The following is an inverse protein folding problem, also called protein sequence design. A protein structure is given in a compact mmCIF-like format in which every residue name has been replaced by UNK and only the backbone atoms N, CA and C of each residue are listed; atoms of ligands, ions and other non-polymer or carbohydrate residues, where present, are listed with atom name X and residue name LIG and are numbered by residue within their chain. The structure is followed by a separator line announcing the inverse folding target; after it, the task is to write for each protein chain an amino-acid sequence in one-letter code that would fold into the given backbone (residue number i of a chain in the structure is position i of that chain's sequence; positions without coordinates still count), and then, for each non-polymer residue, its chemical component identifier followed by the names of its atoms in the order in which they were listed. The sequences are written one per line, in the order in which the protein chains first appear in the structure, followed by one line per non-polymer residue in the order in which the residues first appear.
data_IF_368004955389
#
_entry.id   IF_368004955389
#
_cell.length_a   1.000
_cell.length_b   1.000
_cell.length_c   1.000
_cell.angle_alpha   90.00
_cell.angle_beta   90.00
_cell.angle_gamma   90.00
#
_symmetry.space_group_name_H-M   'P 1'
#
loop_
_entity.id
_entity.type
_entity.pdbx_description
1 polymer ?
#
# COMPACT_ATOMS: atom_id res chain seq x y z
N UNK A 1 -25.36 13.32 8.75
CA UNK A 1 -24.44 12.68 8.07
C UNK A 1 -24.60 12.26 6.42
N UNK A 2 -24.18 12.94 5.20
CA UNK A 2 -24.81 12.50 4.32
C UNK A 2 -23.57 11.45 3.37
N UNK A 3 -23.49 10.34 3.23
CA UNK A 3 -22.64 9.29 3.13
C UNK A 3 -23.09 9.54 1.38
N UNK A 4 -22.05 9.70 0.84
CA UNK A 4 -21.67 10.05 -0.27
C UNK A 4 -21.17 8.53 -1.15
N UNK A 5 -22.19 8.01 -1.53
CA UNK A 5 -21.68 6.81 -2.03
C UNK A 5 -20.85 7.12 -3.23
N UNK A 6 -19.73 6.88 -3.55
CA UNK A 6 -19.66 7.15 -5.13
C UNK A 6 -19.13 5.59 -5.62
N UNK A 7 -20.56 5.15 -6.35
CA UNK A 7 -20.23 4.18 -7.51
C UNK A 7 -19.11 4.27 -8.57
N UNK A 8 -18.03 3.83 -9.36
CA UNK A 8 -17.94 3.36 -9.81
C UNK A 8 -18.43 4.00 -11.45
N UNK A 9 -19.19 5.04 -11.71
CA UNK A 9 -19.66 5.74 -13.14
C UNK A 9 -18.79 6.88 -12.63
N UNK A 10 -18.72 7.19 -14.18
CA UNK A 10 -17.62 8.21 -15.30
C UNK A 10 -18.67 9.05 -15.09
N UNK A 11 -18.23 9.86 -14.00
CA UNK A 11 -18.70 11.48 -13.82
C UNK A 11 -19.08 12.21 -14.97
N UNK A 12 -19.53 12.18 -15.84
CA UNK A 12 -19.49 13.36 -16.90
C UNK A 12 -20.79 14.11 -16.75
N UNK A 13 -21.10 14.34 -15.29
CA UNK A 13 -22.01 16.04 -14.61
C UNK A 13 -20.67 16.70 -14.21
N UNK A 14 -21.37 17.87 -14.48
CA UNK A 14 -20.36 19.16 -14.49
C UNK A 14 -21.16 19.27 -12.80
N UNK A 15 -19.82 19.37 -11.79
CA UNK A 15 -20.17 19.74 -10.65
C UNK A 15 -21.04 21.65 -10.64
N UNK A 16 -21.62 21.73 -9.86
CA UNK A 16 -22.82 23.02 -9.53
C UNK A 16 -21.81 23.78 -9.73
N UNK A 17 -21.92 25.02 -10.51
CA UNK A 17 -21.51 26.15 -9.47
C UNK A 17 -21.50 26.51 -8.36
N UNK A 18 -20.90 26.80 -7.48
CA UNK A 18 -21.06 27.23 -5.84
C UNK A 18 -20.86 26.11 -5.34
N UNK A 19 -21.24 24.42 -5.67
CA UNK A 19 -21.02 23.44 -4.47
C UNK A 19 -19.74 23.65 -3.37
N UNK A 20 -20.39 23.73 -2.39
CA UNK A 20 -19.93 23.73 -1.23
C UNK A 20 -19.68 21.98 -0.72
N UNK A 21 -18.32 21.73 0.02
CA UNK A 21 -18.48 20.69 0.49
C UNK A 21 -17.47 20.93 1.69
N UNK A 22 -17.72 20.25 3.06
CA UNK A 22 -17.46 20.98 4.01
C UNK A 22 -17.91 19.79 4.89
N UNK A 23 -16.64 19.80 6.23
CA UNK A 23 -16.88 18.05 7.19
C UNK A 23 -16.86 17.14 6.10
N UNK A 24 -16.09 16.60 5.28
CA UNK A 24 -16.34 15.01 4.59
C UNK A 24 -14.93 14.97 4.33
N UNK A 25 -14.83 13.24 4.73
CA UNK A 25 -13.47 12.86 3.61
C UNK A 25 -14.04 12.28 2.74
N UNK A 26 -13.53 12.58 1.40
CA UNK A 26 -13.15 12.19 0.02
C UNK A 26 -12.39 10.81 -0.01
N UNK A 27 -12.70 9.40 -0.04
CA UNK A 27 -11.96 8.64 -0.32
C UNK A 27 -11.95 7.73 -1.71
N UNK A 28 -10.78 7.35 -2.09
CA UNK A 28 -10.98 6.33 -3.29
C UNK A 28 -11.77 7.08 -4.16
N UNK A 29 -11.26 8.26 -4.42
CA UNK A 29 -11.68 9.46 -6.13
C UNK A 29 -10.67 9.51 -6.40
N UNK A 30 -10.74 9.37 -8.10
CA UNK A 30 -10.11 9.58 -9.02
C UNK A 30 -10.32 10.64 -10.14
N UNK A 31 -9.52 11.69 -9.94
CA UNK A 31 -9.29 12.75 -11.06
C UNK A 31 -8.65 12.87 -12.20
N UNK A 32 -9.19 12.39 -13.64
CA UNK A 32 -8.28 12.39 -14.70
C UNK A 32 -8.78 13.43 -15.52
N UNK A 33 -7.61 14.08 -16.27
CA UNK A 33 -7.56 15.58 -16.96
C UNK A 33 -8.87 15.95 -16.51
N UNK A 34 -9.05 16.54 -15.31
CA UNK A 34 -9.85 17.52 -14.86
C UNK A 34 -9.49 18.89 -14.56
N UNK A 35 -10.16 19.71 -14.56
CA UNK A 35 -9.43 21.57 -14.57
C UNK A 35 -10.84 22.02 -13.41
N UNK A 36 -10.20 22.55 -12.41
CA UNK A 36 -10.99 23.30 -11.42
C UNK A 36 -10.86 25.01 -11.68
N UNK A 37 -11.78 25.43 -11.55
CA UNK A 37 -11.39 27.17 -12.04
C UNK A 37 -12.59 27.65 -11.20
N UNK A 38 -11.72 28.67 -10.15
CA UNK A 38 -12.39 29.61 -8.94
C UNK A 38 -12.31 28.45 -7.50
N UNK A 39 -11.37 27.66 -8.25
CA UNK A 39 -11.51 26.93 -6.52
C UNK A 39 -11.72 27.61 -5.59
N UNK A 40 -11.44 27.36 -3.99
CA UNK A 40 -11.28 27.55 -2.78
C UNK A 40 -10.89 26.84 -2.05
N UNK A 41 -10.35 26.50 -1.48
CA UNK A 41 -9.22 25.35 -0.82
C UNK A 41 -8.90 26.26 0.88
N UNK A 42 -9.82 25.41 2.02
CA UNK A 42 -9.16 26.14 3.06
C UNK A 42 -9.60 24.86 3.80
N UNK A 43 -8.44 24.66 4.85
CA UNK A 43 -8.27 23.49 5.72
C UNK A 43 -8.65 22.03 5.06
N UNK A 44 -7.57 22.00 4.24
CA UNK A 44 -8.03 20.75 2.82
C UNK A 44 -6.52 20.08 3.48
N UNK A 45 -6.79 18.77 3.41
CA UNK A 45 -5.59 17.48 3.56
C UNK A 45 -5.81 16.81 2.09
N UNK A 46 -4.63 16.89 1.40
CA UNK A 46 -4.92 15.98 0.05
C UNK A 46 -3.64 15.17 0.21
N UNK A 47 -4.04 13.53 0.46
CA UNK A 47 -3.77 11.87 0.42
C UNK A 47 -3.84 11.70 -0.78
N UNK A 48 -2.45 10.70 -1.32
CA UNK A 48 -2.49 9.92 -2.83
C UNK A 48 -1.32 10.20 -3.91
N UNK A 49 -1.73 9.67 -4.69
CA UNK A 49 -0.98 9.37 -5.90
C UNK A 49 -1.31 11.05 -6.82
N UNK A 50 -0.32 12.17 -6.66
CA UNK A 50 -0.19 13.27 -7.52
C UNK A 50 0.50 12.55 -8.81
N UNK A 51 -0.07 13.08 -10.12
CA UNK A 51 0.76 13.08 -11.34
C UNK A 51 0.66 14.36 -12.22
N UNK A 52 1.36 14.97 -12.96
CA UNK A 52 0.73 16.31 -13.39
C UNK A 52 -0.19 17.03 -12.81
N UNK A 53 0.00 17.25 -11.64
CA UNK A 53 -1.20 18.47 -11.04
C UNK A 53 -0.52 19.71 -10.79
N UNK A 54 -0.67 20.77 -11.29
CA UNK A 54 -0.99 22.15 -11.52
C UNK A 54 -1.48 23.22 -10.65
N UNK A 55 -1.19 24.24 -9.58
CA UNK A 55 -1.93 24.51 -8.57
C UNK A 55 -1.64 26.46 -9.42
N UNK A 56 -2.65 27.12 -9.62
CA UNK A 56 -2.15 28.25 -10.00
C UNK A 56 -0.83 28.08 -11.14
N UNK A 57 -0.95 27.32 -12.02
CA UNK A 57 0.19 27.31 -12.87
C UNK A 57 1.27 26.46 -12.74
N UNK A 58 1.71 26.21 -11.31
CA UNK A 58 2.83 25.87 -10.91
C UNK A 58 2.78 24.25 -10.91
N UNK A 59 3.41 23.28 -11.46
CA UNK A 59 3.23 21.63 -11.23
C UNK A 59 4.30 21.82 -9.72
N UNK A 60 3.25 21.12 -8.96
CA UNK A 60 3.45 20.65 -7.81
C UNK A 60 4.22 19.56 -7.59
N UNK A 61 4.15 18.62 -8.51
CA UNK A 61 4.87 17.10 -8.12
C UNK A 61 6.42 17.00 -7.67
N UNK A 62 7.09 18.33 -8.55
CA UNK A 62 8.35 18.19 -7.83
C UNK A 62 8.78 18.90 -6.57
N UNK A 63 8.07 19.95 -6.34
CA UNK A 63 7.94 20.46 -4.98
C UNK A 63 7.64 19.62 -3.73
N UNK A 64 6.89 18.46 -3.70
CA UNK A 64 6.12 17.77 -3.05
C UNK A 64 7.55 16.61 -3.27
N UNK A 65 8.03 16.15 -4.12
CA UNK A 65 8.30 15.15 -4.11
C UNK A 65 10.15 15.38 -3.27
N UNK A 66 10.78 16.56 -3.78
CA UNK A 66 11.52 17.17 -2.82
C UNK A 66 11.28 17.00 -1.68
N UNK A 67 10.56 18.05 -0.27
CA UNK A 67 10.01 17.77 0.35
C UNK A 67 10.03 16.61 1.17
N UNK A 68 8.97 15.36 0.52
CA UNK A 68 8.82 14.48 0.77
C UNK A 68 10.42 13.60 1.37
N UNK A 69 11.54 13.61 0.34
CA UNK A 69 12.41 13.43 0.25
C UNK A 69 13.32 13.82 1.13
N UNK A 70 13.43 15.37 1.34
CA UNK A 70 13.83 15.96 2.72
C UNK A 70 13.24 15.33 4.04
N UNK A 71 11.74 14.90 4.00
CA UNK A 71 11.53 14.51 5.55
C UNK A 71 11.63 13.09 5.64
N UNK A 72 11.92 12.42 4.52
CA UNK A 72 12.11 10.86 4.69
C UNK A 72 13.17 10.41 3.98
N UNK A 73 14.44 10.54 4.09
CA UNK A 73 16.12 10.20 3.00
C UNK A 73 15.37 8.91 2.88
N UNK A 74 14.87 7.84 3.46
CA UNK A 74 14.97 6.64 2.77
C UNK A 74 14.13 6.18 1.60
N UNK A 75 13.07 7.50 1.36
CA UNK A 75 12.11 7.11 0.44
C UNK A 75 12.66 7.40 -1.16
N UNK A 76 13.74 8.16 -1.46
CA UNK A 76 14.26 7.90 -2.51
C UNK A 76 15.15 6.61 -3.13
N UNK A 77 15.04 5.53 -2.39
CA UNK A 77 15.55 4.34 -2.48
C UNK A 77 14.66 3.45 -2.79
N UNK A 78 13.36 3.90 -2.41
CA UNK A 78 12.04 3.10 -3.14
C UNK A 78 11.86 3.13 -4.10
N UNK A 79 12.37 3.84 -5.05
CA UNK A 79 12.50 3.67 -6.84
C UNK A 79 13.65 2.73 -7.36
N UNK A 80 13.89 1.62 -6.85
CA UNK A 80 14.94 0.54 -7.42
C UNK A 80 15.09 0.68 -9.21
N UNK A 81 16.13 0.54 -9.76
CA UNK A 81 16.19 0.38 -11.28
C UNK A 81 17.02 -0.56 -11.67
N UNK A 82 18.14 -1.24 -10.71
CA UNK A 82 19.06 -1.83 -10.51
C UNK A 82 18.79 -3.22 -9.14
N UNK A 83 19.64 -4.43 -9.76
CA UNK A 83 19.71 -5.15 -8.22
C UNK A 83 20.15 -4.37 -6.87
N UNK A 84 21.62 -3.77 -7.46
CA UNK A 84 21.79 -3.32 -5.79
C UNK A 84 20.64 -2.44 -5.35
N UNK A 85 19.74 -1.72 -6.11
CA UNK A 85 18.95 -1.03 -5.70
C UNK A 85 17.72 -1.30 -5.15
N UNK A 86 17.17 -3.15 -5.38
CA UNK A 86 16.48 -4.08 -5.24
C UNK A 86 16.63 -4.52 -3.49
N UNK A 87 18.23 -5.02 -3.18
CA UNK A 87 19.03 -5.22 -2.36
C UNK A 87 18.80 -3.97 -1.37
N UNK A 88 18.97 -2.73 -1.49
CA UNK A 88 19.44 -1.53 -0.19
C UNK A 88 18.10 -1.21 0.21
N UNK A 89 16.56 -1.13 -0.88
CA UNK A 89 15.58 -1.23 -0.67
C UNK A 89 14.96 -2.24 -0.01
N UNK A 90 15.14 -3.59 -0.47
CA UNK A 90 14.60 -4.31 0.89
C UNK A 90 15.16 -4.49 1.91
N UNK A 91 16.73 -4.08 2.32
CA UNK A 91 17.35 -4.04 3.28
C UNK A 91 16.77 -2.58 4.12
N UNK A 92 16.46 -1.80 3.71
CA UNK A 92 16.03 -0.25 4.34
C UNK A 92 14.25 -0.83 5.01
N UNK A 93 14.02 -1.10 4.45
CA UNK A 93 11.98 -1.73 4.71
C UNK A 93 12.34 -2.92 6.22
N UNK A 94 13.38 -3.41 5.51
CA UNK A 94 13.37 -4.85 7.10
C UNK A 94 13.88 -4.45 8.48
N UNK A 95 14.83 -3.39 8.37
CA UNK A 95 15.10 -2.75 9.14
C UNK A 95 13.76 -1.32 9.60
N UNK A 96 13.39 -0.80 8.77
CA UNK A 96 12.00 0.18 9.21
C UNK A 96 11.10 -0.77 9.71
N UNK A 97 10.85 -1.54 9.47
CA UNK A 97 9.41 -2.62 9.90
C UNK A 97 9.68 -3.31 10.94
N UNK A 98 11.25 -4.05 11.25
CA UNK A 98 11.56 -4.01 12.92
C UNK A 98 11.51 -3.07 13.83
N UNK A 99 11.54 -1.87 13.16
CA UNK A 99 11.37 -0.91 14.65
C UNK A 99 9.66 -0.46 14.56
N UNK A 100 8.75 -0.62 13.93
CA UNK A 100 7.68 -0.31 13.32
C UNK A 100 7.10 -2.23 14.66
N UNK A 101 7.72 -3.31 13.91
CA UNK A 101 6.74 -4.19 14.64
C UNK A 101 7.40 -4.15 16.49
N UNK A 102 8.27 -3.95 17.12
CA UNK A 102 8.77 -3.65 18.04
C UNK A 102 7.90 -2.78 18.86
N UNK A 103 7.44 -1.19 18.15
CA UNK A 103 6.37 -0.90 18.52
C UNK A 103 5.25 -1.01 18.74
N UNK A 104 4.70 -2.02 17.58
CA UNK A 104 3.58 -2.28 18.03
C UNK A 104 2.81 -3.20 18.97
N UNK A 105 4.43 -3.79 19.52
CA UNK A 105 4.59 -4.45 20.59
C UNK A 105 4.37 -4.24 22.04
N UNK A 106 4.21 -2.67 21.94
CA UNK A 106 3.86 -2.41 23.22
C UNK A 106 2.51 -1.66 23.19
N UNK A 107 1.80 -1.57 22.40
CA UNK A 107 0.38 -1.70 22.50
C UNK A 107 -0.08 -2.94 23.33
N UNK A 108 -1.07 -2.77 24.17
CA UNK A 108 -2.60 -3.97 23.88
C UNK A 108 -2.85 -4.60 22.51
N UNK A 109 -2.69 -5.87 22.73
CA UNK A 109 -3.12 -6.33 21.63
C UNK A 109 -4.51 -6.35 20.89
N UNK A 110 -5.36 -5.93 21.60
CA UNK A 110 -6.73 -5.82 20.89
C UNK A 110 -6.66 -4.41 20.30
N UNK A 111 -5.61 -3.03 20.31
CA UNK A 111 -5.57 -2.01 19.76
C UNK A 111 -5.19 -2.62 18.72
N UNK A 112 -4.26 -3.50 18.20
CA UNK A 112 -3.80 -3.97 16.96
C UNK A 112 -4.67 -4.47 15.71
N UNK A 113 -6.16 -4.92 16.42
CA UNK A 113 -7.05 -4.96 15.54
C UNK A 113 -8.24 -3.74 15.18
N UNK A 114 -7.68 -2.93 16.11
CA UNK A 114 -8.87 -1.65 15.79
C UNK A 114 -8.16 -0.52 14.45
N UNK A 115 -9.51 -0.43 13.55
CA UNK A 115 -8.99 0.46 12.36
C UNK A 115 -8.84 1.48 12.88
N UNK A 116 -8.00 2.85 12.29
CA UNK A 116 -8.22 4.28 12.74
C UNK A 116 -9.11 4.93 11.72
N UNK A 117 -9.86 5.66 11.74
CA UNK A 117 -10.60 6.77 10.46
C UNK A 117 -10.99 6.08 9.21
N UNK A 118 -11.11 4.18 10.01
CA UNK A 118 -12.04 3.41 8.59
C UNK A 118 -10.83 2.66 7.79
N UNK A 119 -9.51 3.24 8.17
CA UNK A 119 -8.84 2.40 7.22
C UNK A 119 -8.85 1.27 8.11
N UNK A 120 -7.40 -0.13 7.85
CA UNK A 120 -7.13 -1.28 8.15
C UNK A 120 -6.67 -1.07 9.22
N UNK A 121 -7.19 -2.26 10.62
CA UNK A 121 -5.96 -2.25 11.63
C UNK A 121 -4.29 -2.67 10.96
N UNK A 122 -4.02 -2.69 11.79
CA UNK A 122 -2.57 -2.89 12.13
C UNK A 122 -2.26 -4.57 11.47
N UNK A 123 -2.89 -5.51 12.17
CA UNK A 123 -3.21 -7.09 11.71
C UNK A 123 -3.62 -7.06 9.94
N UNK A 124 -4.65 -6.63 9.72
CA UNK A 124 -4.62 -6.35 8.53
C UNK A 124 -4.28 -5.63 7.59
N UNK A 125 -3.00 -4.66 7.84
CA UNK A 125 -2.29 -4.16 7.06
C UNK A 125 -1.18 -5.23 6.61
N UNK A 126 -0.71 -6.00 7.77
CA UNK A 126 0.41 -6.88 7.72
C UNK A 126 0.07 -8.12 7.18
N UNK A 127 -1.68 -8.71 7.27
CA UNK A 127 -1.82 -9.48 6.44
C UNK A 127 -2.22 -9.38 4.96
N UNK A 128 -1.99 -8.13 4.58
CA UNK A 128 -2.50 -7.57 3.07
C UNK A 128 -1.34 -7.81 2.73
N UNK A 129 0.11 -7.14 3.27
CA UNK A 129 1.90 -7.13 2.76
C UNK A 129 1.97 -8.75 2.41
N UNK A 130 1.73 -9.49 3.52
CA UNK A 130 1.87 -11.11 3.32
C UNK A 130 1.24 -11.79 2.27
N UNK A 131 -0.15 -11.20 1.63
CA UNK A 131 -0.61 -11.27 0.37
C UNK A 131 -0.07 -10.69 -0.60
N UNK A 132 0.23 -9.52 -0.86
CA UNK A 132 0.88 -8.90 -1.66
C UNK A 132 2.09 -9.52 -2.21
N UNK A 133 3.12 -10.06 -0.92
CA UNK A 133 4.15 -10.32 -1.43
C UNK A 133 3.93 -12.14 -2.27
N UNK A 134 3.13 -12.60 -1.79
CA UNK A 134 2.37 -13.99 -2.75
C UNK A 134 1.83 -13.76 -3.69
N UNK A 135 0.79 -13.04 -3.88
CA UNK A 135 0.98 -12.22 -5.06
C UNK A 135 2.02 -12.01 -6.36
N UNK A 136 2.64 -11.32 -5.93
CA UNK A 136 3.69 -10.63 -6.68
C UNK A 136 4.93 -11.36 -6.98
N UNK A 137 5.11 -11.90 -6.15
CA UNK A 137 6.92 -12.71 -5.76
C UNK A 137 6.11 -14.21 -6.27
N UNK A 138 5.21 -14.41 -5.08
CA UNK A 138 5.39 -16.21 -4.68
C UNK A 138 4.73 -16.15 -6.03
N UNK A 139 3.65 -16.00 -7.03
CA UNK A 139 3.05 -16.81 -8.03
C UNK A 139 3.67 -15.84 -9.25
N UNK A 140 4.28 -14.68 -9.43
CA UNK A 140 4.28 -14.07 -10.54
C UNK A 140 5.93 -14.17 -10.56
N UNK A 141 6.82 -13.84 -9.84
CA UNK A 141 8.33 -14.20 -10.40
C UNK A 141 8.47 -15.85 -10.08
N UNK A 142 7.98 -17.18 -9.20
CA UNK A 142 8.29 -18.00 -8.94
C UNK A 142 7.78 -19.13 -9.28
N UNK A 143 6.39 -18.48 -10.02
CA UNK A 143 5.70 -19.62 -10.79
C UNK A 143 5.05 -20.41 -9.64
N UNK A 144 4.70 -20.00 -8.45
CA UNK A 144 3.60 -21.04 -7.31
C UNK A 144 2.44 -20.83 -7.78
N UNK A 145 2.29 -22.01 -8.51
CA UNK A 145 0.22 -21.24 -8.32
C UNK A 145 -0.76 -21.44 -7.33
N UNK A 146 -0.08 -21.46 -6.02
CA UNK A 146 -0.88 -21.52 -4.92
C UNK A 146 0.01 -20.97 -3.53
N UNK A 147 0.13 -19.83 -4.08
CA UNK A 147 1.02 -19.52 -2.60
C UNK A 147 0.94 -19.01 -2.10
N UNK A 148 -0.93 -18.76 -1.41
CA UNK A 148 -1.61 -18.33 -0.40
C UNK A 148 -1.44 -19.30 0.85
N UNK A 149 -1.61 -18.05 1.77
CA UNK A 149 -1.76 -18.49 3.24
C UNK A 149 -3.30 -18.26 3.87
N UNK A 150 -4.10 -18.86 4.43
CA UNK A 150 -5.34 -18.92 5.56
C UNK A 150 -5.40 -17.49 5.78
N UNK A 151 -4.48 -16.89 6.27
CA UNK A 151 -4.01 -15.33 6.70
C UNK A 151 -3.58 -14.36 5.89
N UNK A 152 -3.78 -14.66 4.72
CA UNK A 152 -3.35 -13.55 3.70
C UNK A 152 -4.98 -12.76 3.37
N UNK A 153 -4.66 -11.23 2.93
CA UNK A 153 -6.17 -10.89 3.33
C UNK A 153 -5.53 -9.79 1.86
N UNK A 154 -6.41 -9.91 1.07
CA UNK A 154 -6.69 -8.60 -0.60
C UNK A 154 -7.20 -7.88 0.11
N UNK A 155 -7.53 -6.77 -0.86
CA UNK A 155 -7.88 -5.36 -0.73
C UNK A 155 -9.22 -5.37 -0.78
N UNK A 156 -9.90 -4.08 -0.16
CA UNK A 156 -11.93 -4.44 -0.01
C UNK A 156 -12.12 -4.97 -1.01
N UNK A 157 -12.32 -4.42 -2.00
CA UNK A 157 -12.89 -4.57 -3.56
C UNK A 157 -12.64 -5.51 -4.21
N UNK A 158 -11.53 -6.52 -3.82
CA UNK A 158 -11.09 -7.48 -4.41
C UNK A 158 -12.23 -8.34 -4.74
N UNK A 159 -12.41 -8.68 -5.79
CA UNK A 159 -13.40 -10.04 -6.16
C UNK A 159 -12.86 -11.39 -5.93
N UNK A 160 -13.90 -11.93 -5.25
CA UNK A 160 -13.88 -13.32 -4.97
C UNK A 160 -13.15 -14.50 -5.74
N UNK A 161 -11.64 -14.73 -5.82
CA UNK A 161 -11.49 -15.58 -6.47
C UNK A 161 -11.26 -17.35 -5.89
N UNK A 162 -11.55 -18.01 -6.82
CA UNK A 162 -11.40 -19.42 -5.88
C UNK A 162 -10.42 -19.69 -5.62
N UNK A 163 -9.59 -19.94 -4.44
CA UNK A 163 -8.62 -20.68 -3.92
C UNK A 163 -7.82 -19.53 -3.18
N UNK A 164 -8.23 -18.24 -3.24
CA UNK A 164 -7.70 -17.25 -2.68
C UNK A 164 -8.26 -16.58 -1.13
N UNK A 165 -7.40 -16.77 0.03
CA UNK A 165 -7.89 -16.44 1.05
C UNK A 165 -9.11 -15.35 1.35
N UNK A 166 -9.86 -15.03 2.18
CA UNK A 166 -10.63 -13.58 2.21
C UNK A 166 -11.66 -13.59 3.94
N UNK A 167 -10.31 -14.13 4.62
CA UNK A 167 -11.50 -13.77 5.84
C UNK A 167 -10.82 -13.01 6.72
N UNK A 168 -12.10 -11.86 6.43
CA UNK A 168 -11.85 -10.46 7.29
C UNK A 168 -12.28 -10.65 8.72
N UNK A 169 -12.93 -11.88 9.42
CA UNK A 169 -13.22 -12.15 10.56
C UNK A 169 -11.87 -12.89 11.30
N UNK A 170 -10.97 -12.99 10.90
CA UNK A 170 -9.62 -14.00 11.44
C UNK A 170 -9.13 -12.39 12.34
N UNK A 171 -8.94 -13.55 13.21
CA UNK A 171 -8.33 -12.26 14.65
C UNK A 171 -6.32 -13.00 15.17
N UNK A 172 -6.16 -13.43 14.11
CA UNK A 172 -4.97 -13.93 14.65
C UNK A 172 -3.85 -13.09 15.27
N UNK A 173 -3.27 -13.20 16.37
CA UNK A 173 -2.25 -12.40 17.31
C UNK A 173 -1.11 -12.23 16.35
N UNK A 174 -0.46 -11.04 17.05
CA UNK A 174 0.73 -10.23 16.40
C UNK A 174 1.96 -11.74 16.05
N UNK A 175 2.28 -11.68 16.83
CA UNK A 175 3.00 -13.82 16.45
C UNK A 175 2.55 -14.28 15.35
N UNK A 176 1.62 -14.95 15.23
CA UNK A 176 1.20 -15.57 14.20
C UNK A 176 1.28 -14.77 13.17
N UNK A 177 0.54 -13.72 12.75
CA UNK A 177 1.01 -13.01 11.53
C UNK A 177 2.48 -12.72 11.42
N UNK A 178 3.53 -12.09 12.45
CA UNK A 178 4.56 -11.79 12.16
C UNK A 178 5.83 -13.26 11.65
N UNK A 179 4.76 -14.59 11.82
CA UNK A 179 5.53 -15.74 11.95
C UNK A 179 5.40 -16.16 10.16
N UNK A 180 3.98 -15.79 9.39
CA UNK A 180 3.71 -16.12 8.36
C UNK A 180 4.60 -14.97 7.33
N UNK A 181 4.62 -13.39 7.65
CA UNK A 181 5.10 -12.32 7.58
C UNK A 181 6.84 -12.41 7.33
N UNK A 182 7.75 -13.27 8.46
CA UNK A 182 9.04 -13.56 8.28
C UNK A 182 9.13 -14.51 6.98
N UNK A 183 8.61 -15.65 7.09
CA UNK A 183 8.53 -16.08 5.46
C UNK A 183 8.39 -15.32 4.19
N UNK A 184 7.85 -14.65 4.41
CA UNK A 184 7.31 -14.03 2.77
C UNK A 184 8.43 -12.98 2.68
N UNK A 185 9.16 -12.08 3.80
CA UNK A 185 10.46 -11.45 3.34
C UNK A 185 11.44 -12.27 3.32
N UNK A 186 11.75 -13.51 3.96
CA UNK A 186 12.95 -14.09 3.55
C UNK A 186 12.55 -14.73 1.84
N UNK A 187 11.55 -14.68 1.38
CA UNK A 187 11.26 -15.07 0.06
C UNK A 187 11.60 -14.20 -0.92
N UNK A 188 11.33 -13.10 -0.35
CA UNK A 188 11.53 -12.30 -1.52
C UNK A 188 13.11 -11.47 -1.26
N UNK A 189 13.54 -11.91 -0.25
CA UNK A 189 15.08 -11.30 0.17
C UNK A 189 15.62 -12.43 -0.66
N UNK A 190 15.49 -13.41 -0.76
CA UNK A 190 16.24 -15.00 -1.39
C UNK A 190 16.27 -14.41 -3.43
N UNK A 191 14.81 -13.89 -3.25
CA UNK A 191 14.54 -13.95 -4.66
C UNK A 191 15.81 -12.26 -5.40
N UNK A 192 15.31 -11.30 -4.31
CA UNK A 192 16.40 -10.38 -4.38
C UNK A 192 17.94 -10.52 -4.80
N UNK A 193 18.38 -11.19 -3.92
CA UNK A 193 19.31 -11.64 -3.40
C UNK A 193 20.10 -12.65 -5.24
N UNK A 194 19.32 -13.26 -5.59
CA UNK A 194 19.37 -14.10 -6.73
C UNK A 194 19.47 -13.19 -8.17
N UNK A 195 19.27 -12.11 -8.14
CA UNK A 195 18.93 -11.21 -9.54
C UNK A 195 19.61 -11.66 -9.82
N UNK A 196 19.95 -10.87 -10.96
CA UNK A 196 20.99 -10.72 -12.01
C UNK A 196 20.15 -9.29 -12.93
N UNK A 197 21.10 -8.26 -13.71
CA UNK A 197 20.56 -7.28 -14.10
C UNK A 197 19.95 -7.81 -15.58
N UNK A 198 20.01 -9.09 -15.95
CA UNK A 198 19.39 -9.51 -17.42
C UNK A 198 17.91 -10.16 -17.09
N UNK A 199 17.90 -10.49 -15.43
CA UNK A 199 16.49 -10.84 -15.38
C UNK A 199 15.37 -9.74 -14.83
N UNK A 200 16.05 -8.48 -14.71
CA UNK A 200 15.35 -7.22 -14.17
C UNK A 200 14.45 -6.95 -15.94
N UNK A 201 14.79 -6.81 -16.59
CA UNK A 201 14.23 -7.07 -18.05
C UNK A 201 13.41 -8.05 -18.97
N UNK A 202 13.26 -9.36 -17.81
CA UNK A 202 12.60 -10.08 -18.02
C UNK A 202 10.90 -9.99 -18.30
N UNK A 203 9.92 -10.98 -19.04
CA UNK A 203 8.78 -10.85 -18.83
C UNK A 203 8.27 -12.12 -18.30
N UNK A 204 7.18 -11.67 -16.77
CA UNK A 204 6.85 -12.96 -15.98
C UNK A 204 5.82 -13.24 -16.67
N UNK A 205 5.09 -14.12 -16.94
CA UNK A 205 3.43 -14.53 -17.04
C UNK A 205 3.18 -15.55 -16.06
N UNK A 206 1.75 -15.01 -15.64
CA UNK A 206 0.84 -16.12 -14.87
C UNK A 206 -0.37 -16.90 -15.71
N UNK A 207 -0.12 -18.34 -15.47
CA UNK A 207 -0.30 -19.21 -16.56
C UNK A 207 -2.44 -19.53 -15.88
N UNK A 208 -1.84 -19.44 -14.67
CA UNK A 208 -3.25 -19.98 -13.97
C UNK A 208 -4.44 -18.51 -13.86
N UNK A 209 -5.76 -19.34 -13.47
CA UNK A 209 -6.78 -18.35 -13.02
C UNK A 209 -6.53 -17.78 -11.34
N UNK A 210 -6.48 -16.79 -11.28
CA UNK A 210 -6.08 -16.12 -9.74
C UNK A 210 -5.93 -14.46 -10.04
N UNK A 211 -5.29 -13.92 -9.05
CA UNK A 211 -4.98 -12.43 -8.72
C UNK A 211 -2.94 -13.22 -8.29
N UNK A 212 -2.11 -11.88 -9.69
CA UNK A 212 -2.80 -11.12 -10.71
C UNK A 212 -3.26 -11.60 -11.61
N UNK A 213 -4.03 -11.48 -12.43
CA UNK A 213 -4.70 -12.01 -13.80
C UNK A 213 -3.59 -12.27 -14.84
N UNK A 214 -4.27 -13.36 -15.81
CA UNK A 214 -3.45 -13.57 -16.48
C UNK A 214 -2.65 -13.05 -17.65
N UNK A 215 -1.94 -12.11 -17.47
CA UNK A 215 -1.07 -11.10 -17.98
C UNK A 215 0.15 -11.32 -18.08
N UNK A 216 0.85 -10.52 -18.66
CA UNK A 216 2.79 -10.29 -18.49
C UNK A 216 3.21 -9.22 -18.14
N UNK A 217 3.65 -9.05 -16.99
CA UNK A 217 4.60 -8.33 -16.37
C UNK A 217 6.12 -7.94 -16.45
N UNK A 218 6.84 -7.09 -16.16
CA UNK A 218 8.42 -7.18 -16.23
C UNK A 218 8.91 -7.38 -14.95
N UNK A 219 9.44 -8.18 -14.83
CA UNK A 219 9.82 -8.91 -13.30
C UNK A 219 10.40 -7.71 -12.43
N UNK A 220 11.43 -6.57 -12.87
CA UNK A 220 11.54 -5.65 -12.07
C UNK A 220 9.96 -4.71 -11.92
N UNK A 221 9.32 -4.93 -12.42
CA UNK A 221 7.64 -4.22 -11.89
C UNK A 221 7.11 -4.97 -10.71
N UNK A 222 6.86 -6.37 -10.76
CA UNK A 222 6.28 -6.93 -9.84
C UNK A 222 7.75 -7.32 -8.55
N UNK A 223 8.92 -6.81 -8.53
CA UNK A 223 9.54 -6.55 -7.19
C UNK A 223 9.19 -4.87 -6.90
N UNK A 224 8.76 -4.10 -7.53
CA UNK A 224 8.86 -3.25 -6.95
C UNK A 224 7.56 -2.62 -6.73
N UNK A 225 6.25 -3.46 -7.23
CA UNK A 225 4.90 -2.99 -6.59
C UNK A 225 5.41 -3.83 -4.66
N UNK A 226 5.82 -4.86 -4.35
CA UNK A 226 6.13 -5.21 -3.49
C UNK A 226 6.88 -4.02 -2.69
N UNK A 227 7.94 -3.82 -2.99
CA UNK A 227 8.67 -2.33 -2.28
C UNK A 227 7.86 -1.62 -2.21
N UNK A 228 6.86 -1.37 -2.82
CA UNK A 228 6.18 0.29 -2.80
C UNK A 228 4.90 -0.13 -2.05
N UNK A 229 4.48 -1.21 -2.09
CA UNK A 229 3.46 -1.77 -1.18
C UNK A 229 4.13 -1.89 0.67
N UNK A 230 5.53 -2.24 0.77
CA UNK A 230 5.93 -2.39 1.98
C UNK A 230 6.11 -0.91 2.21
N UNK A 231 6.42 -0.23 1.84
CA UNK A 231 6.89 1.37 1.93
C UNK A 231 5.81 1.97 1.94
N UNK A 232 4.71 2.09 1.51
CA UNK A 232 3.44 2.92 1.88
C UNK A 232 2.10 2.37 3.13
N UNK A 233 2.32 0.88 3.05
CA UNK A 233 1.86 0.24 4.29
C UNK A 233 2.64 0.45 5.45
N UNK A 234 3.70 0.60 5.61
CA UNK A 234 4.41 1.32 6.98
C UNK A 234 4.32 2.31 7.53
N UNK A 235 3.97 3.39 6.19
CA UNK A 235 4.20 5.19 6.77
C UNK A 235 2.33 5.15 7.18
N UNK A 236 1.38 4.23 6.70
CA UNK A 236 -0.02 3.86 7.15
C UNK A 236 0.13 3.61 8.64
N UNK A 237 0.37 2.74 8.83
CA UNK A 237 0.73 1.51 9.92
C UNK A 237 1.72 2.37 11.39
N UNK A 238 2.59 3.23 10.38
CA UNK A 238 3.33 3.89 12.07
C UNK A 238 2.32 5.57 12.43
N UNK A 239 1.26 5.99 11.21
CA UNK A 239 0.52 6.82 11.80
C UNK A 239 -0.91 6.60 12.37
N UNK A 240 -1.06 5.36 12.62
CA UNK A 240 -2.16 4.89 13.18
C UNK A 240 -1.57 4.34 14.32
N UNK A 241 -0.44 3.82 14.41
CA UNK A 241 0.00 3.74 15.84
C UNK A 241 -0.13 4.78 16.85
N UNK A 242 0.64 5.99 16.39
CA UNK A 242 0.75 6.98 16.96
C UNK A 242 -0.68 7.67 17.39
N UNK A 243 -1.44 7.13 16.51
CA UNK A 243 -3.45 7.70 16.78
C UNK A 243 -3.66 6.61 18.24
N UNK A 244 -3.34 5.70 17.91
CA UNK A 244 -3.88 4.66 18.81
C UNK A 244 -3.38 5.37 20.13
N UNK A 245 -1.67 5.34 20.02
CA UNK A 245 -1.08 5.30 21.54
C UNK A 245 -1.79 6.77 22.23
N UNK A 246 -2.36 7.86 21.38
CA UNK A 246 -2.52 9.15 21.87
C UNK A 246 -3.90 8.55 22.13
N UNK A 247 -5.13 7.67 22.18
CA UNK A 247 -5.99 7.91 22.69
C UNK A 247 -5.91 6.62 24.19
N UNK A 248 -4.65 6.13 24.19
CA UNK A 248 -4.70 5.10 25.26
C UNK A 248 -4.38 6.01 26.35
N UNK A 249 -3.61 7.24 26.04
CA UNK A 249 -2.86 8.42 27.43
C UNK A 249 -4.11 9.34 27.96
N UNK A 250 -5.06 9.62 27.01
CA UNK A 250 -6.55 9.97 27.21
C UNK A 250 -7.37 9.26 28.06
N UNK A 251 -7.67 8.48 28.52
CA UNK A 251 -8.19 7.22 28.96
C UNK A 251 -7.94 6.54 29.95
#
# INVERSE_FOLDING_TARGET
MTRVVVMTASITASIPRGAHVEHTDLRAISFHHVRFLGLELVDVEITGAIEDVTINGVDIGPLIEAELNRRMPDRARMHPTTVEGFQEAWAILERLWAGTEDRARTLPPELLHEGVRGEWSFIETLRHLDFASAAWVGRMVLGDPVPWHPLDLPWDEAPGWEGIPWDREARPSLDEVLGVRRKRQAMVREVIAALTPEQLDETVTCTEPGWPQLEDFPLAQCLFIVVNEEWHHRLYAERDLDALVTTTKEN
#
